data_IF_921613314026
#
_entry.id   IF_921613314026
#
_cell.length_a   1.000
_cell.length_b   1.000
_cell.length_c   1.000
_cell.angle_alpha   90.00
_cell.angle_beta   90.00
_cell.angle_gamma   90.00
#
_symmetry.space_group_name_H-M   'P 1'
#
loop_
_entity.id
_entity.type
_entity.pdbx_description
1 polymer ?
#
# COMPACT_ATOMS: atom_id res chain seq x y z
N UNK A 1 -103.17 -105.62 -7.26
CA UNK A 1 -104.05 -104.14 -7.60
C UNK A 1 -104.05 -104.27 -9.04
N UNK A 2 -105.51 -103.77 -9.76
CA UNK A 2 -105.65 -103.36 -11.58
C UNK A 2 -105.35 -104.79 -11.94
N UNK A 3 -106.15 -105.68 -11.72
CA UNK A 3 -106.61 -106.65 -13.00
C UNK A 3 -108.04 -105.94 -13.48
N UNK A 4 -108.34 -105.09 -14.54
CA UNK A 4 -109.47 -104.71 -14.67
C UNK A 4 -109.06 -103.88 -16.10
N UNK A 5 -110.18 -104.57 -17.02
CA UNK A 5 -110.43 -103.36 -18.40
C UNK A 5 -109.44 -102.43 -18.52
N UNK A 6 -108.02 -103.20 -18.98
CA UNK A 6 -107.51 -102.58 -20.79
C UNK A 6 -108.65 -104.05 -21.54
N UNK A 7 -109.83 -104.10 -21.56
CA UNK A 7 -110.43 -105.21 -22.64
C UNK A 7 -110.57 -104.04 -24.26
N UNK A 8 -108.92 -103.38 -24.32
CA UNK A 8 -108.89 -102.82 -25.88
C UNK A 8 -110.23 -103.74 -26.73
N UNK A 9 -111.51 -103.71 -26.77
CA UNK A 9 -112.38 -103.86 -28.12
C UNK A 9 -111.15 -104.03 -29.51
N UNK A 10 -110.56 -104.83 -30.01
CA UNK A 10 -110.63 -105.13 -31.24
C UNK A 10 -111.64 -104.49 -32.13
N UNK A 11 -111.42 -103.49 -32.99
CA UNK A 11 -112.42 -102.50 -33.58
C UNK A 11 -112.80 -103.39 -34.49
N UNK A 12 -113.61 -104.51 -34.61
CA UNK A 12 -114.38 -105.24 -35.64
C UNK A 12 -115.79 -104.42 -36.68
N UNK A 13 -114.31 -104.07 -37.26
CA UNK A 13 -114.84 -103.17 -38.59
C UNK A 13 -116.06 -103.63 -39.20
N UNK A 14 -116.74 -102.37 -39.35
CA UNK A 14 -118.07 -101.67 -40.39
C UNK A 14 -117.90 -103.29 -41.29
N UNK A 15 -119.03 -104.40 -41.04
CA UNK A 15 -118.88 -105.32 -41.79
C UNK A 15 -119.10 -105.32 -43.28
N UNK A 16 -118.28 -105.84 -43.94
CA UNK A 16 -118.19 -105.92 -45.75
C UNK A 16 -119.35 -105.33 -46.25
N UNK A 17 -119.04 -103.98 -47.30
CA UNK A 17 -119.79 -103.55 -47.83
C UNK A 17 -120.52 -104.91 -49.11
N UNK A 18 -121.89 -104.19 -49.34
CA UNK A 18 -122.80 -105.37 -49.80
C UNK A 18 -122.80 -104.50 -51.09
N UNK A 19 -122.39 -105.38 -52.16
CA UNK A 19 -122.67 -105.44 -53.44
C UNK A 19 -123.93 -106.15 -53.89
N UNK A 20 -124.17 -105.80 -55.44
CA UNK A 20 -125.60 -106.39 -56.04
C UNK A 20 -125.89 -107.84 -56.02
N UNK A 21 -124.42 -108.66 -55.32
CA UNK A 21 -124.92 -109.44 -55.05
C UNK A 21 -123.27 -110.45 -54.25
N UNK A 22 -123.70 -109.70 -52.95
CA UNK A 22 -122.90 -110.02 -51.68
C UNK A 22 -121.98 -109.24 -51.17
N UNK A 23 -120.83 -109.73 -50.58
CA UNK A 23 -120.22 -108.98 -49.65
C UNK A 23 -118.57 -108.75 -51.04
N UNK A 24 -117.98 -107.38 -50.83
CA UNK A 24 -117.14 -106.69 -51.70
C UNK A 24 -115.71 -108.14 -51.03
N UNK A 25 -115.32 -108.73 -52.51
CA UNK A 25 -114.63 -109.41 -52.71
C UNK A 25 -113.24 -108.89 -52.07
N UNK A 26 -112.75 -107.84 -52.51
CA UNK A 26 -111.31 -107.13 -51.93
C UNK A 26 -111.20 -106.91 -50.79
N UNK A 27 -112.73 -106.07 -50.19
CA UNK A 27 -112.87 -105.92 -48.84
C UNK A 27 -112.38 -107.69 -47.60
N UNK A 28 -112.73 -108.66 -48.40
CA UNK A 28 -112.88 -109.87 -47.73
C UNK A 28 -111.41 -110.72 -47.87
N UNK A 29 -110.78 -110.11 -48.52
CA UNK A 29 -109.55 -110.99 -49.26
C UNK A 29 -108.37 -109.91 -47.98
N UNK A 30 -108.67 -108.81 -47.80
CA UNK A 30 -108.33 -107.91 -47.41
C UNK A 30 -108.05 -108.12 -45.83
N UNK A 31 -109.18 -108.46 -45.14
CA UNK A 31 -109.75 -108.33 -43.67
C UNK A 31 -108.68 -110.20 -43.67
N UNK A 32 -109.43 -111.17 -44.83
CA UNK A 32 -108.21 -112.87 -44.36
C UNK A 32 -106.97 -112.13 -44.77
N UNK A 33 -106.21 -111.68 -45.31
CA UNK A 33 -105.13 -111.64 -45.18
C UNK A 33 -104.09 -110.33 -43.94
N UNK A 34 -105.38 -109.92 -43.51
CA UNK A 34 -104.59 -109.10 -41.78
C UNK A 34 -105.32 -110.21 -40.80
N UNK A 35 -106.58 -110.88 -40.90
CA UNK A 35 -106.47 -112.05 -39.94
C UNK A 35 -105.29 -113.10 -40.06
N UNK A 36 -104.85 -113.22 -40.80
CA UNK A 36 -103.39 -114.26 -41.42
C UNK A 36 -102.37 -113.17 -40.70
N UNK A 37 -102.08 -112.05 -40.88
CA UNK A 37 -100.96 -111.52 -40.37
C UNK A 37 -101.05 -111.36 -38.61
N UNK A 38 -102.24 -111.29 -38.07
CA UNK A 38 -102.39 -111.12 -36.78
C UNK A 38 -102.43 -112.49 -36.06
N UNK A 39 -102.98 -113.97 -36.84
CA UNK A 39 -102.53 -114.98 -36.25
C UNK A 39 -101.35 -114.96 -35.86
N UNK A 40 -100.29 -115.06 -36.97
CA UNK A 40 -98.75 -115.09 -37.77
C UNK A 40 -97.97 -114.49 -36.25
N UNK A 41 -98.81 -112.99 -36.19
CA UNK A 41 -98.11 -111.99 -35.24
C UNK A 41 -98.45 -113.19 -33.27
N UNK A 42 -99.47 -113.34 -33.12
CA UNK A 42 -99.77 -113.84 -31.75
C UNK A 42 -99.26 -115.41 -31.98
N UNK A 43 -99.04 -116.28 -33.14
CA UNK A 43 -98.18 -117.22 -33.00
C UNK A 43 -96.68 -116.92 -32.48
N UNK A 44 -95.97 -116.18 -33.35
CA UNK A 44 -94.86 -115.44 -32.77
C UNK A 44 -94.35 -115.01 -31.11
N UNK A 45 -95.61 -113.98 -30.66
CA UNK A 45 -95.97 -113.40 -29.81
C UNK A 45 -96.14 -114.81 -28.29
N UNK A 46 -96.60 -115.88 -28.83
CA UNK A 46 -97.36 -117.14 -28.04
C UNK A 46 -95.76 -117.47 -27.67
N UNK A 47 -95.03 -117.85 -29.12
CA UNK A 47 -93.27 -118.73 -29.21
C UNK A 47 -92.22 -118.02 -28.28
N UNK A 48 -92.54 -116.53 -28.57
CA UNK A 48 -91.45 -115.72 -27.81
C UNK A 48 -91.99 -115.64 -25.94
N UNK A 49 -92.84 -116.23 -25.63
CA UNK A 49 -93.32 -116.06 -23.98
C UNK A 49 -92.96 -117.63 -23.72
N UNK A 50 -93.22 -118.21 -24.77
CA UNK A 50 -92.94 -120.00 -24.16
C UNK A 50 -91.18 -119.68 -24.37
N UNK A 51 -90.55 -119.31 -24.93
CA UNK A 51 -89.14 -119.48 -25.21
C UNK A 51 -88.47 -118.16 -23.75
N UNK A 52 -89.23 -117.51 -23.20
CA UNK A 52 -88.90 -116.30 -22.05
C UNK A 52 -89.26 -117.34 -21.01
N UNK A 53 -90.01 -118.12 -20.57
CA UNK A 53 -90.70 -118.97 -19.58
C UNK A 53 -89.67 -120.09 -19.46
N UNK A 54 -89.34 -120.77 -20.68
CA UNK A 54 -88.50 -121.97 -20.45
C UNK A 54 -86.62 -121.10 -19.95
N UNK A 55 -86.60 -120.04 -20.33
CA UNK A 55 -85.29 -119.30 -20.07
C UNK A 55 -85.16 -118.94 -18.90
N UNK A 56 -86.28 -118.22 -17.91
CA UNK A 56 -86.75 -117.81 -16.94
C UNK A 56 -86.74 -119.66 -15.61
N UNK A 57 -87.30 -120.80 -15.92
CA UNK A 57 -87.57 -121.66 -15.69
C UNK A 57 -85.93 -122.49 -15.11
N UNK A 58 -85.25 -122.34 -16.16
CA UNK A 58 -83.49 -122.57 -16.44
C UNK A 58 -82.58 -121.75 -15.51
N UNK A 59 -82.93 -120.14 -15.56
CA UNK A 59 -82.68 -119.80 -14.41
C UNK A 59 -82.79 -119.83 -13.47
N UNK A 60 -83.99 -120.11 -12.99
CA UNK A 60 -85.08 -120.99 -11.47
C UNK A 60 -84.21 -121.83 -11.02
N UNK A 61 -84.28 -123.04 -11.85
CA UNK A 61 -83.13 -124.34 -11.51
C UNK A 61 -81.57 -123.46 -10.95
N UNK A 62 -80.67 -123.31 -11.80
CA UNK A 62 -79.35 -122.61 -11.62
C UNK A 62 -79.52 -122.08 -10.28
N UNK A 63 -80.06 -120.91 -10.32
CA UNK A 63 -80.20 -120.75 -8.90
C UNK A 63 -80.49 -120.83 -7.58
N UNK A 64 -81.59 -122.46 -8.03
CA UNK A 64 -81.85 -123.35 -6.71
C UNK A 64 -80.95 -124.41 -6.63
N UNK A 65 -79.99 -124.89 -7.83
CA UNK A 65 -78.99 -125.47 -7.47
C UNK A 65 -77.69 -124.69 -6.79
N UNK A 66 -77.34 -123.66 -7.22
CA UNK A 66 -76.07 -122.91 -6.46
C UNK A 66 -77.04 -122.21 -4.73
N UNK A 67 -78.20 -122.02 -4.89
CA UNK A 67 -78.99 -121.98 -3.03
C UNK A 67 -78.52 -123.14 -2.57
N UNK A 68 -78.90 -124.62 -2.80
CA UNK A 68 -78.72 -125.73 -2.78
C UNK A 68 -77.05 -126.30 -2.23
N UNK A 69 -76.49 -125.94 -2.97
CA UNK A 69 -74.77 -126.01 -2.60
C UNK A 69 -74.41 -125.47 -1.93
N UNK A 70 -75.06 -124.16 -1.86
CA UNK A 70 -74.58 -122.86 -0.90
C UNK A 70 -74.43 -123.32 0.36
N UNK A 71 -75.78 -123.70 0.77
CA UNK A 71 -76.63 -124.50 1.83
C UNK A 71 -75.59 -125.60 2.74
N UNK A 72 -75.44 -126.19 1.48
CA UNK A 72 -74.72 -127.47 1.87
C UNK A 72 -73.18 -127.55 2.21
N UNK A 73 -72.88 -126.20 1.78
CA UNK A 73 -71.55 -125.24 1.88
C UNK A 73 -71.64 -125.28 3.63
N UNK A 74 -72.59 -124.34 4.03
CA UNK A 74 -72.95 -123.72 5.25
C UNK A 74 -72.99 -124.79 6.14
N UNK A 75 -73.86 -125.46 5.77
CA UNK A 75 -73.95 -126.74 6.62
C UNK A 75 -72.38 -127.96 7.10
N UNK A 76 -72.00 -128.05 6.05
CA UNK A 76 -70.86 -128.86 6.19
C UNK A 76 -69.61 -127.92 6.94
N UNK A 77 -69.84 -126.37 6.84
CA UNK A 77 -68.94 -125.58 7.81
C UNK A 77 -68.73 -125.03 9.12
N UNK A 78 -70.77 -125.32 9.38
CA UNK A 78 -70.97 -125.23 10.55
C UNK A 78 -71.57 -126.15 11.51
N UNK A 79 -71.12 -127.39 11.08
CA UNK A 79 -71.04 -128.80 12.17
C UNK A 79 -69.23 -128.42 12.58
N UNK A 80 -69.35 -128.72 13.42
CA UNK A 80 -67.51 -129.22 14.06
C UNK A 80 -66.95 -130.06 13.61
N UNK A 81 -65.63 -130.00 12.79
CA UNK A 81 -65.00 -130.60 12.14
C UNK A 81 -64.74 -131.94 12.02
N UNK A 82 -65.32 -132.97 12.14
CA UNK A 82 -65.17 -134.62 12.70
C UNK A 82 -63.98 -135.11 11.01
N UNK A 83 -64.02 -134.37 10.01
CA UNK A 83 -63.03 -134.48 9.20
C UNK A 83 -61.63 -133.68 8.84
N UNK A 84 -60.78 -134.30 8.23
CA UNK A 84 -59.17 -133.56 8.28
C UNK A 84 -60.14 -132.83 6.53
N UNK A 85 -60.99 -132.80 5.66
CA UNK A 85 -61.17 -131.87 4.64
C UNK A 85 -61.84 -130.78 4.84
N UNK A 86 -62.89 -130.96 5.84
CA UNK A 86 -63.83 -129.58 6.45
C UNK A 86 -62.79 -128.45 7.16
N UNK A 87 -61.50 -129.40 8.26
CA UNK A 87 -60.90 -128.34 8.82
C UNK A 87 -59.90 -127.43 7.32
N UNK A 88 -59.50 -128.48 6.37
CA UNK A 88 -58.50 -127.44 5.65
C UNK A 88 -59.21 -126.33 4.59
N UNK A 89 -60.43 -126.78 4.50
CA UNK A 89 -61.24 -125.56 3.64
C UNK A 89 -61.55 -124.26 4.58
N UNK A 90 -62.06 -124.72 5.88
CA UNK A 90 -61.90 -123.57 7.04
C UNK A 90 -60.67 -123.08 7.19
N UNK A 91 -59.24 -123.68 6.88
CA UNK A 91 -58.02 -122.72 7.24
C UNK A 91 -57.71 -122.41 5.65
N UNK A 92 -58.31 -122.50 4.76
CA UNK A 92 -57.90 -121.82 3.56
C UNK A 92 -58.90 -120.48 3.36
N UNK A 93 -60.66 -120.77 3.88
CA UNK A 93 -61.16 -119.81 4.01
C UNK A 93 -60.69 -118.66 5.17
N UNK A 94 -60.31 -119.08 6.72
CA UNK A 94 -59.36 -118.61 6.95
C UNK A 94 -58.36 -117.36 6.93
N UNK A 95 -57.28 -118.13 6.24
CA UNK A 95 -56.55 -117.31 5.38
C UNK A 95 -56.40 -116.90 4.14
N UNK A 96 -57.65 -116.83 3.38
CA UNK A 96 -58.28 -115.80 2.79
C UNK A 96 -58.86 -114.79 3.47
N UNK A 97 -59.40 -114.57 4.46
CA UNK A 97 -59.86 -113.83 5.17
C UNK A 97 -59.00 -112.63 5.85
N UNK A 98 -58.16 -113.45 6.30
CA UNK A 98 -56.39 -112.50 6.77
C UNK A 98 -55.96 -112.20 5.95
N UNK A 99 -55.48 -112.89 4.87
CA UNK A 99 -55.30 -112.06 3.67
C UNK A 99 -55.67 -111.28 2.97
N UNK A 100 -56.78 -110.81 2.70
CA UNK A 100 -57.82 -109.61 2.77
C UNK A 100 -57.99 -108.68 3.26
N UNK A 101 -58.17 -109.06 4.74
CA UNK A 101 -57.88 -108.01 5.45
C UNK A 101 -56.48 -107.14 6.10
N UNK A 102 -55.41 -108.36 6.07
CA UNK A 102 -53.70 -107.49 5.65
C UNK A 102 -53.67 -106.71 4.44
N UNK A 103 -54.41 -106.95 3.00
CA UNK A 103 -54.54 -106.17 1.92
C UNK A 103 -55.44 -104.96 2.35
N UNK A 104 -56.65 -104.85 3.45
CA UNK A 104 -57.10 -103.59 3.41
C UNK A 104 -56.35 -102.95 4.53
N UNK A 105 -55.65 -103.21 5.80
CA UNK A 105 -54.82 -102.47 6.41
C UNK A 105 -53.73 -101.57 5.74
N UNK A 106 -52.90 -102.58 4.47
CA UNK A 106 -51.91 -102.24 3.92
C UNK A 106 -52.82 -101.04 3.08
N UNK A 107 -53.98 -101.38 2.32
CA UNK A 107 -54.63 -100.09 1.41
C UNK A 107 -54.76 -98.87 2.75
N UNK A 108 -55.36 -99.16 4.08
CA UNK A 108 -55.95 -97.71 4.53
C UNK A 108 -54.38 -96.93 5.20
N UNK A 109 -53.41 -97.87 5.48
CA UNK A 109 -51.95 -97.25 5.67
C UNK A 109 -51.55 -96.26 4.84
N UNK A 110 -51.37 -96.60 3.68
CA UNK A 110 -50.67 -96.09 2.14
C UNK A 110 -51.82 -95.01 1.79
N UNK A 111 -53.46 -95.05 2.20
CA UNK A 111 -53.74 -93.73 2.22
C UNK A 111 -54.04 -92.95 3.14
N UNK A 112 -53.41 -92.99 4.41
CA UNK A 112 -53.26 -92.24 5.71
C UNK A 112 -51.73 -91.70 4.89
N UNK A 113 -50.80 -92.41 4.94
CA UNK A 113 -49.47 -91.91 4.61
C UNK A 113 -49.54 -91.27 3.40
N UNK A 114 -50.56 -91.28 2.48
CA UNK A 114 -50.65 -90.54 1.13
C UNK A 114 -51.20 -89.01 2.08
N UNK A 115 -52.00 -89.13 2.70
CA UNK A 115 -52.77 -87.81 3.20
C UNK A 115 -51.62 -86.86 3.51
N UNK A 116 -51.18 -88.04 4.39
CA UNK A 116 -50.03 -87.06 5.39
C UNK A 116 -48.71 -86.35 4.67
N UNK A 117 -48.00 -87.16 3.58
CA UNK A 117 -47.37 -86.66 2.58
C UNK A 117 -48.10 -85.57 1.98
N UNK A 118 -49.13 -85.67 1.23
CA UNK A 118 -49.71 -84.68 0.22
C UNK A 118 -50.17 -83.40 1.33
N UNK A 119 -50.57 -83.50 2.88
CA UNK A 119 -50.67 -82.03 3.19
C UNK A 119 -49.08 -81.39 4.10
N UNK A 120 -48.38 -82.53 3.82
CA UNK A 120 -46.90 -81.53 4.46
C UNK A 120 -46.20 -81.29 3.61
N UNK A 121 -46.57 -81.61 2.11
CA UNK A 121 -45.97 -80.98 0.89
C UNK A 121 -47.04 -79.89 0.39
N UNK A 122 -48.40 -79.83 1.07
CA UNK A 122 -49.39 -78.32 0.65
C UNK A 122 -48.81 -77.34 1.36
N UNK A 123 -48.68 -77.58 3.13
CA UNK A 123 -48.17 -77.15 3.99
C UNK A 123 -46.59 -76.34 3.79
N UNK A 124 -45.71 -77.55 3.26
CA UNK A 124 -44.61 -76.74 2.89
C UNK A 124 -44.42 -75.55 1.58
N UNK A 125 -45.26 -76.40 0.44
CA UNK A 125 -45.31 -74.90 -0.61
C UNK A 125 -45.77 -73.99 -0.15
N UNK A 126 -47.22 -73.82 0.62
CA UNK A 126 -47.80 -72.41 1.37
C UNK A 126 -46.76 -71.82 2.11
N UNK A 127 -46.09 -72.20 2.75
CA UNK A 127 -44.67 -72.07 3.66
C UNK A 127 -43.55 -71.09 2.73
N UNK A 128 -43.37 -72.27 1.30
CA UNK A 128 -42.10 -71.21 0.14
C UNK A 128 -42.93 -70.37 -0.43
N UNK A 129 -43.98 -70.26 -0.66
CA UNK A 129 -44.68 -68.65 -1.04
C UNK A 129 -45.06 -67.68 -0.48
N UNK A 130 -45.44 -67.97 0.86
CA UNK A 130 -44.99 -67.39 1.98
C UNK A 130 -43.60 -66.23 2.32
N UNK A 131 -42.61 -67.25 2.52
CA UNK A 131 -41.18 -66.73 2.13
C UNK A 131 -40.53 -66.31 0.69
N UNK A 132 -41.17 -66.31 -0.43
CA UNK A 132 -40.70 -65.66 -1.27
C UNK A 132 -41.30 -64.55 -1.40
N UNK A 133 -42.54 -64.05 -1.06
CA UNK A 133 -43.34 -63.01 -1.28
C UNK A 133 -42.73 -62.00 -0.17
N UNK A 134 -42.48 -62.69 1.15
CA UNK A 134 -41.68 -61.69 2.34
C UNK A 134 -40.30 -61.10 1.79
N UNK A 135 -39.68 -62.33 0.81
CA UNK A 135 -38.49 -61.98 0.16
C UNK A 135 -38.70 -60.50 -0.75
N UNK A 136 -39.49 -60.67 -1.40
CA UNK A 136 -39.54 -59.68 -2.51
C UNK A 136 -40.39 -58.16 -2.00
N UNK A 137 -41.20 -58.66 -1.08
CA UNK A 137 -41.30 -57.02 -0.11
C UNK A 137 -40.13 -56.77 0.70
N UNK A 138 -39.03 -57.13 1.23
CA UNK A 138 -38.18 -56.84 1.70
C UNK A 138 -37.01 -55.95 0.81
N UNK A 139 -36.69 -56.94 -0.51
CA UNK A 139 -36.54 -56.40 -1.46
C UNK A 139 -36.85 -54.99 -2.12
N UNK A 140 -38.00 -55.00 -2.35
CA UNK A 140 -38.50 -53.91 -2.60
C UNK A 140 -38.67 -52.60 -1.75
N UNK A 141 -38.72 -53.19 -0.52
CA UNK A 141 -38.35 -52.16 0.28
C UNK A 141 -37.09 -51.35 0.51
N UNK A 142 -36.16 -52.50 0.34
CA UNK A 142 -34.96 -51.82 -0.02
C UNK A 142 -34.49 -50.91 -0.76
N UNK A 143 -34.88 -51.28 -1.80
CA UNK A 143 -34.56 -50.37 -3.13
C UNK A 143 -35.47 -49.24 -3.11
N UNK A 144 -36.74 -48.97 -2.32
CA UNK A 144 -37.21 -47.92 -2.21
C UNK A 144 -36.65 -47.12 -1.20
N UNK A 145 -36.39 -48.07 0.10
CA UNK A 145 -35.48 -46.66 1.07
C UNK A 145 -33.93 -46.23 0.38
N UNK A 146 -33.16 -47.35 -0.10
CA UNK A 146 -32.04 -46.57 -0.96
C UNK A 146 -32.21 -45.73 -1.87
N UNK A 147 -33.51 -45.99 -3.05
CA UNK A 147 -33.56 -44.72 -3.93
C UNK A 147 -34.42 -43.17 -3.63
N UNK A 148 -35.16 -43.43 -1.89
CA UNK A 148 -34.98 -42.04 -1.19
C UNK A 148 -33.82 -41.89 -0.61
N UNK A 149 -33.57 -42.40 0.10
CA UNK A 149 -31.63 -42.19 0.60
C UNK A 149 -30.60 -41.17 -0.42
N UNK A 150 -30.59 -41.81 -1.40
CA UNK A 150 -30.30 -41.27 -2.81
C UNK A 150 -30.71 -40.04 -3.16
N UNK A 151 -31.85 -40.35 -3.08
CA UNK A 151 -32.69 -38.63 -3.74
C UNK A 151 -32.59 -37.46 -2.66
N UNK A 152 -32.41 -38.19 -1.16
CA UNK A 152 -31.89 -37.16 0.57
C UNK A 152 -30.65 -36.89 0.10
N UNK A 153 -29.90 -37.79 -0.39
CA UNK A 153 -28.47 -37.07 -0.85
C UNK A 153 -27.87 -36.06 -1.62
N UNK A 154 -28.65 -36.49 -3.09
CA UNK A 154 -28.16 -36.22 -4.22
C UNK A 154 -29.10 -34.37 -3.71
N UNK A 155 -30.49 -34.31 -3.16
CA UNK A 155 -31.10 -33.02 -2.76
C UNK A 155 -30.10 -32.48 -2.26
N UNK A 156 -29.71 -32.94 -0.91
CA UNK A 156 -28.75 -32.52 -0.04
C UNK A 156 -26.83 -31.98 -0.77
N UNK A 157 -26.94 -32.77 -1.21
CA UNK A 157 -25.76 -32.14 -2.36
C UNK A 157 -25.86 -30.95 -3.46
N UNK A 158 -27.27 -30.86 -4.41
CA UNK A 158 -27.39 -29.54 -4.78
C UNK A 158 -27.56 -28.79 -4.04
N UNK A 159 -28.10 -28.74 -2.56
CA UNK A 159 -28.28 -27.99 -1.76
C UNK A 159 -27.36 -27.19 -1.27
N UNK A 160 -25.93 -27.56 -0.94
CA UNK A 160 -24.79 -27.47 -0.12
C UNK A 160 -24.34 -26.78 -1.56
N UNK A 161 -23.76 -27.81 -3.10
CA UNK A 161 -23.41 -26.98 -3.88
C UNK A 161 -24.10 -25.44 -4.20
N UNK A 162 -25.42 -25.28 -4.44
CA UNK A 162 -25.78 -23.83 -4.38
C UNK A 162 -24.95 -22.89 -3.07
N UNK A 163 -25.84 -23.30 -2.27
CA UNK A 163 -25.19 -22.58 -0.86
C UNK A 163 -23.42 -22.49 -1.24
N UNK A 164 -22.82 -23.38 -1.37
CA UNK A 164 -21.21 -23.09 -1.88
C UNK A 164 -21.30 -21.99 -2.96
N UNK A 165 -22.00 -21.81 -4.08
CA UNK A 165 -22.04 -21.25 -4.84
C UNK A 165 -22.39 -19.69 -4.45
N UNK A 166 -23.06 -19.40 -3.63
CA UNK A 166 -23.86 -17.93 -3.60
C UNK A 166 -22.79 -17.65 -2.73
N UNK A 167 -22.41 -18.15 -1.57
CA UNK A 167 -21.11 -17.88 -0.78
C UNK A 167 -20.38 -17.32 -1.42
N UNK A 168 -19.66 -18.23 -2.31
CA UNK A 168 -19.04 -17.72 -3.34
C UNK A 168 -18.96 -16.52 -4.20
N UNK A 169 -20.07 -16.44 -4.85
CA UNK A 169 -20.17 -15.15 -5.44
C UNK A 169 -20.57 -13.68 -4.38
N UNK A 170 -20.83 -14.05 -3.38
CA UNK A 170 -20.90 -13.19 -2.51
C UNK A 170 -19.61 -12.56 -1.78
N UNK A 171 -18.32 -13.73 -1.62
CA UNK A 171 -17.05 -13.23 -1.48
C UNK A 171 -16.96 -12.50 -2.36
N UNK A 172 -16.88 -12.89 -3.95
CA UNK A 172 -15.64 -12.52 -4.87
C UNK A 172 -16.38 -10.98 -4.84
N UNK A 173 -17.41 -11.03 -4.60
CA UNK A 173 -18.56 -9.14 -5.19
C UNK A 173 -17.76 -8.37 -3.64
N UNK A 174 -17.93 -8.99 -2.63
CA UNK A 174 -17.41 -8.17 -1.38
C UNK A 174 -15.30 -8.01 -2.07
N UNK A 175 -14.71 -8.85 -2.11
CA UNK A 175 -13.69 -8.73 -2.37
C UNK A 175 -13.18 -7.27 -3.26
N UNK A 176 -14.28 -7.38 -4.74
CA UNK A 176 -14.03 -6.68 -5.31
C UNK A 176 -14.62 -5.36 -4.96
N UNK A 177 -15.70 -5.04 -4.50
CA UNK A 177 -16.44 -3.65 -3.73
C UNK A 177 -15.25 -3.26 -2.21
N UNK A 178 -14.42 -4.23 -1.94
CA UNK A 178 -13.40 -3.91 -0.61
C UNK A 178 -12.11 -3.00 -1.32
N UNK A 179 -11.56 -3.94 -2.90
CA UNK A 179 -10.20 -3.47 -3.65
C UNK A 179 -10.81 -2.28 -4.00
N UNK A 180 -12.02 -2.26 -4.80
CA UNK A 180 -12.63 -0.71 -5.15
C UNK A 180 -12.41 0.66 -4.29
N UNK A 181 -12.90 -0.03 -3.17
CA UNK A 181 -13.27 1.18 -1.91
C UNK A 181 -11.26 1.25 -1.64
N UNK A 182 -10.97 0.58 -1.67
CA UNK A 182 -8.96 0.57 -1.31
C UNK A 182 -8.78 1.11 -2.38
N UNK A 183 -8.84 1.11 -3.85
CA UNK A 183 -8.38 1.77 -4.71
C UNK A 183 -8.74 3.67 -4.51
N UNK A 184 -9.96 3.55 -4.45
CA UNK A 184 -10.51 5.03 -4.48
C UNK A 184 -9.91 5.88 -2.81
N UNK A 185 -9.81 5.51 -2.16
CA UNK A 185 -9.07 6.31 -1.18
C UNK A 185 -7.80 5.71 -1.08
N UNK A 186 -6.86 5.15 -1.96
CA UNK A 186 -5.57 5.37 -2.04
C UNK A 186 -5.08 6.56 -3.47
N UNK A 187 -6.39 6.71 -4.25
CA UNK A 187 -6.44 7.85 -5.22
C UNK A 187 -6.69 9.08 -4.49
N UNK A 188 -7.85 8.83 -3.56
CA UNK A 188 -8.02 10.64 -2.88
C UNK A 188 -7.12 10.74 -1.64
N UNK A 189 -6.17 9.82 -1.45
CA UNK A 189 -5.09 9.92 -0.48
C UNK A 189 -3.77 10.46 -1.39
N UNK A 190 -3.53 10.08 -2.41
CA UNK A 190 -2.60 10.78 -3.47
C UNK A 190 -3.11 12.35 -3.80
N UNK A 191 -4.63 12.17 -4.76
CA UNK A 191 -4.74 13.66 -4.99
C UNK A 191 -4.47 14.81 -3.47
N UNK A 192 -5.00 14.17 -2.19
CA UNK A 192 -4.67 15.02 -1.26
C UNK A 192 -3.07 15.33 -0.74
N UNK A 193 -2.76 14.36 -0.60
CA UNK A 193 -1.03 14.71 -0.34
C UNK A 193 -0.22 15.40 -1.40
N UNK A 194 -1.10 15.19 -2.93
CA UNK A 194 -0.62 15.95 -4.03
C UNK A 194 -0.75 17.55 -3.79
N UNK A 195 -1.98 17.94 -2.95
CA UNK A 195 -2.40 19.06 -2.91
C UNK A 195 -1.75 19.70 -2.13
N UNK A 196 -1.55 18.93 -1.04
CA UNK A 196 -0.93 19.56 0.43
C UNK A 196 0.63 19.47 0.30
N UNK A 197 1.47 18.35 -0.93
CA UNK A 197 2.82 18.94 -0.93
C UNK A 197 2.87 20.15 -1.98
N UNK A 198 1.75 20.72 -3.04
CA UNK A 198 1.78 21.78 -3.39
C UNK A 198 1.71 23.00 -2.82
N UNK A 199 0.64 23.17 -1.53
CA UNK A 199 0.40 24.17 -1.00
C UNK A 199 1.56 24.02 0.29
N UNK A 200 2.47 23.05 0.24
CA UNK A 200 4.09 23.55 1.03
C UNK A 200 4.97 23.89 0.64
N UNK A 201 4.88 23.55 -0.67
CA UNK A 201 5.94 24.26 -1.82
C UNK A 201 5.41 25.54 -1.90
N UNK A 202 4.31 25.95 -2.46
CA UNK A 202 3.98 27.56 -2.18
C UNK A 202 4.39 28.41 -1.53
N UNK A 203 4.16 27.75 -0.05
CA UNK A 203 4.39 28.57 1.11
C UNK A 203 5.62 28.82 1.35
N UNK A 204 6.48 27.48 1.03
CA UNK A 204 8.03 27.50 1.21
C UNK A 204 8.64 28.97 -0.04
N UNK A 205 8.07 28.98 -1.08
CA UNK A 205 8.32 29.50 -1.76
C UNK A 205 7.38 31.01 -1.80
N UNK A 206 6.87 31.40 -1.24
CA UNK A 206 6.24 32.59 -0.82
C UNK A 206 7.48 33.24 0.37
N UNK A 207 7.81 32.46 1.28
CA UNK A 207 8.51 32.95 2.49
C UNK A 207 9.89 32.63 1.95
N UNK A 208 10.16 32.03 0.69
CA UNK A 208 11.53 32.59 -0.08
C UNK A 208 11.62 33.82 -1.02
N UNK A 209 10.77 34.19 -1.45
CA UNK A 209 10.23 35.08 -2.13
C UNK A 209 10.26 36.82 -1.52
N UNK A 210 9.90 36.71 -0.08
CA UNK A 210 9.46 37.42 0.92
C UNK A 210 10.91 37.44 1.47
N UNK A 211 11.51 36.91 1.98
CA UNK A 211 12.84 37.03 2.21
C UNK A 211 14.09 37.45 1.25
N UNK A 212 13.85 37.46 -0.03
CA UNK A 212 14.43 37.48 -1.09
C UNK A 212 14.63 39.14 -1.11
N UNK A 213 12.91 39.30 -1.03
CA UNK A 213 12.82 40.78 -1.16
C UNK A 213 12.76 41.62 -0.02
N UNK A 214 12.61 41.51 1.34
CA UNK A 214 13.73 41.99 2.32
C UNK A 214 14.99 41.59 2.00
N UNK A 215 15.85 40.96 1.89
CA UNK A 215 17.36 40.69 1.94
C UNK A 215 17.56 41.99 0.79
N UNK A 216 17.21 41.92 -0.47
CA UNK A 216 16.86 43.25 -1.66
C UNK A 216 16.92 44.81 -1.00
N UNK A 217 15.84 44.74 0.03
CA UNK A 217 15.37 46.11 0.66
C UNK A 217 16.36 46.30 1.55
N UNK A 218 16.81 45.91 2.81
CA UNK A 218 18.37 45.84 3.52
C UNK A 218 19.09 46.38 2.58
N UNK A 219 19.72 45.94 0.93
CA UNK A 219 20.73 46.65 0.90
C UNK A 219 20.28 46.94 0.04
N UNK A 220 19.06 47.39 -0.55
CA UNK A 220 19.23 49.13 -1.06
C UNK A 220 19.38 50.07 -0.28
N UNK A 221 18.73 49.80 0.77
CA UNK A 221 18.26 50.96 1.98
C UNK A 221 19.74 50.92 2.45
N UNK A 222 20.54 50.39 2.91
CA UNK A 222 22.73 50.44 3.35
C UNK A 222 22.73 50.76 2.05
N UNK A 223 22.46 50.24 0.75
CA UNK A 223 23.46 51.13 -0.28
C UNK A 223 23.15 52.73 -0.52
N UNK A 224 21.26 53.21 -0.55
CA UNK A 224 21.29 54.33 -0.49
C UNK A 224 21.70 55.08 0.89
N UNK A 225 21.92 53.95 2.29
CA UNK A 225 22.57 54.97 3.01
C UNK A 225 23.94 55.32 3.28
N UNK A 226 25.00 54.64 2.55
CA UNK A 226 26.36 54.19 2.13
C UNK A 226 26.57 55.40 0.62
N UNK A 227 25.66 55.35 0.05
CA UNK A 227 25.24 56.84 -0.95
C UNK A 227 25.26 57.80 -0.19
N UNK A 228 24.53 58.12 0.79
CA UNK A 228 24.19 59.94 1.52
C UNK A 228 25.67 59.75 2.43
N UNK A 229 26.07 58.52 3.20
CA UNK A 229 27.19 58.88 4.00
C UNK A 229 28.61 59.28 2.90
N UNK A 230 28.67 58.52 1.76
CA UNK A 230 30.07 58.98 0.46
C UNK A 230 29.45 60.45 0.18
N UNK A 231 28.36 60.89 0.04
CA UNK A 231 27.91 61.89 -0.63
C UNK A 231 28.28 63.11 0.35
N UNK A 232 28.04 62.64 1.85
CA UNK A 232 28.19 63.74 2.99
C UNK A 232 29.82 63.98 2.88
N UNK A 233 30.32 62.84 3.15
CA UNK A 233 32.00 63.19 3.48
C UNK A 233 32.68 63.32 2.14
N UNK A 234 31.88 63.40 1.05
CA UNK A 234 32.66 64.07 -0.27
C UNK A 234 32.10 65.89 -0.11
N UNK A 235 30.93 66.46 0.46
CA UNK A 235 31.06 67.55 0.60
C UNK A 235 31.64 67.58 1.71
N UNK A 236 32.05 67.71 2.92
CA UNK A 236 32.87 68.26 3.98
C UNK A 236 34.09 68.32 3.17
N UNK A 237 34.40 67.07 2.42
CA UNK A 237 36.04 67.00 2.12
C UNK A 237 36.01 68.27 0.90
N UNK A 238 34.77 68.46 0.25
CA UNK A 238 34.74 69.76 -0.83
C UNK A 238 34.86 70.82 0.24
N UNK A 239 34.13 70.84 1.19
CA UNK A 239 33.88 72.28 2.32
C UNK A 239 35.14 72.52 3.20
N UNK A 240 36.05 71.11 3.09
CA UNK A 240 37.64 71.38 3.88
C UNK A 240 38.50 71.43 3.44
N UNK A 241 38.48 71.25 1.54
CA UNK A 241 39.67 71.37 0.79
C UNK A 241 39.17 73.04 0.26
N UNK A 242 37.99 73.53 -0.01
CA UNK A 242 37.99 75.16 -0.24
C UNK A 242 37.96 75.62 0.95
N UNK A 243 37.77 75.41 2.03
CA UNK A 243 38.24 76.55 3.49
C UNK A 243 40.14 76.03 3.10
N UNK A 244 40.60 75.03 3.21
CA UNK A 244 41.95 74.96 3.26
C UNK A 244 42.67 75.69 1.69
N UNK A 245 41.89 75.91 0.82
CA UNK A 245 42.51 76.95 -0.59
C UNK A 245 41.97 77.81 0.26
N UNK A 246 40.56 78.49 0.50
CA UNK A 246 40.66 79.30 1.36
C UNK A 246 41.77 80.16 2.11
N UNK A 247 42.21 79.32 2.87
CA UNK A 247 43.19 79.92 4.25
C UNK A 247 44.51 79.88 3.42
N UNK A 248 45.09 78.99 2.16
CA UNK A 248 45.90 79.38 1.57
C UNK A 248 45.87 80.36 0.91
N UNK A 249 44.87 80.76 0.41
CA UNK A 249 44.92 82.11 -0.84
C UNK A 249 44.99 83.34 -0.22
N UNK A 250 44.33 83.08 1.48
CA UNK A 250 44.56 84.35 2.26
C UNK A 250 45.60 84.76 2.83
N UNK A 251 46.44 83.54 3.21
CA UNK A 251 47.89 83.49 3.62
C UNK A 251 49.16 83.56 2.92
N UNK A 252 48.63 83.66 1.55
CA UNK A 252 49.55 83.94 -0.02
C UNK A 252 48.94 85.02 -0.07
N UNK A 253 47.85 85.90 0.13
CA UNK A 253 47.11 87.16 -0.20
C UNK A 253 48.05 87.76 0.90
N UNK A 254 47.93 87.80 2.51
CA UNK A 254 49.22 88.38 3.32
C UNK A 254 50.36 88.32 3.20
N UNK A 255 50.61 87.21 2.93
CA UNK A 255 52.43 87.31 2.04
C UNK A 255 52.51 88.02 0.87
N UNK A 256 51.84 87.98 0.24
CA UNK A 256 52.03 89.15 -1.04
C UNK A 256 51.55 90.84 -0.11
N UNK A 257 51.04 90.92 0.25
CA UNK A 257 50.90 92.12 1.23
C UNK A 257 52.00 92.30 2.16
N UNK A 258 52.46 91.58 2.75
CA UNK A 258 53.67 91.88 3.53
C UNK A 258 54.95 92.34 2.92
N UNK A 259 54.86 91.68 1.62
CA UNK A 259 56.24 91.57 0.54
C UNK A 259 56.14 92.92 -0.10
N UNK A 260 54.81 93.51 -0.39
CA UNK A 260 54.84 94.64 -1.33
C UNK A 260 54.73 95.47 -0.34
N UNK A 261 54.40 95.53 1.02
CA UNK A 261 54.68 96.62 2.15
C UNK A 261 56.18 96.62 2.79
N UNK A 262 56.81 95.57 2.42
CA UNK A 262 58.73 95.46 2.23
C UNK A 262 59.53 95.85 1.35
N UNK A 263 58.86 95.40 0.17
CA UNK A 263 59.32 96.08 -0.97
C UNK A 263 58.97 97.67 -1.15
N UNK A 264 57.95 98.02 -0.63
CA UNK A 264 57.40 99.59 -0.77
C UNK A 264 58.78 100.30 0.02
N UNK A 265 58.62 99.64 1.72
CA UNK A 265 59.44 100.63 2.75
C UNK A 265 60.69 100.38 1.51
N UNK A 266 61.38 99.53 0.98
CA UNK A 266 63.14 99.01 0.67
C UNK A 266 62.94 100.19 -0.34
N UNK A 267 61.96 100.15 -1.45
CA UNK A 267 62.04 101.53 -2.39
C UNK A 267 61.85 102.94 -1.42
N UNK A 268 61.26 103.13 -0.62
CA UNK A 268 61.19 104.26 -0.09
C UNK A 268 62.39 104.43 0.70
N UNK A 269 63.10 103.97 1.71
CA UNK A 269 64.61 104.01 2.02
C UNK A 269 65.38 104.24 0.87
N UNK A 270 65.38 103.51 0.06
CA UNK A 270 66.50 103.85 -1.23
C UNK A 270 65.82 104.92 -1.93
N UNK A 271 64.60 105.54 -2.11
CA UNK A 271 64.92 106.86 -2.79
C UNK A 271 65.18 107.97 -1.97
N UNK A 272 64.83 108.11 -0.76
CA UNK A 272 65.58 108.82 0.82
C UNK A 272 66.66 109.16 0.82
N UNK A 273 67.63 107.76 0.47
CA UNK A 273 69.52 107.49 0.49
C UNK A 273 69.43 108.36 -0.73
N UNK A 274 68.82 108.14 -1.75
CA UNK A 274 69.03 108.76 -3.12
C UNK A 274 69.10 110.19 -3.55
N UNK A 275 68.47 110.67 -2.46
CA UNK A 275 67.30 112.17 -2.22
C UNK A 275 68.68 112.80 -1.62
N UNK A 276 68.85 112.61 -0.52
CA UNK A 276 70.19 112.42 0.48
C UNK A 276 71.67 112.97 -0.07
N UNK A 277 71.64 111.82 -1.11
CA UNK A 277 72.78 111.68 -2.25
C UNK A 277 72.71 112.82 -3.01
N UNK A 278 71.68 113.15 -4.14
CA UNK A 278 71.50 113.75 -4.78
C UNK A 278 72.04 115.81 -4.23
N UNK A 279 71.41 115.81 -2.30
CA UNK A 279 71.08 116.79 -2.05
C UNK A 279 72.95 117.38 -1.93
N UNK A 280 73.90 116.11 -1.11
CA UNK A 280 74.93 116.31 -1.17
C UNK A 280 75.74 117.10 -2.03
N UNK A 281 75.49 116.53 -3.34
CA UNK A 281 75.76 116.19 -4.61
C UNK A 281 76.09 117.85 -5.15
N UNK A 282 74.51 118.21 -4.72
CA UNK A 282 74.18 119.90 -4.87
C UNK A 282 75.33 120.64 -4.17
N UNK A 283 75.32 120.30 -3.12
CA UNK A 283 75.87 121.21 -1.57
C UNK A 283 77.13 121.26 -1.98
N UNK A 284 78.01 120.17 -2.97
CA UNK A 284 79.61 120.16 -2.91
C UNK A 284 79.83 120.77 -4.21
N UNK A 285 78.35 120.81 -5.04
CA UNK A 285 79.11 121.51 -6.23
C UNK A 285 78.66 122.74 -5.87
N UNK A 286 78.17 123.48 -5.10
CA UNK A 286 78.04 124.74 -4.63
C UNK A 286 79.44 125.44 -4.08
N UNK A 287 79.56 124.65 -3.50
CA UNK A 287 81.25 124.74 -2.93
C UNK A 287 82.15 124.92 -3.60
N UNK A 288 82.13 124.04 -4.81
CA UNK A 288 83.22 124.17 -5.46
C UNK A 288 83.10 125.37 -6.37
N UNK A 289 81.94 125.42 -6.94
CA UNK A 289 81.42 126.76 -7.67
C UNK A 289 81.70 128.53 -6.94
N UNK A 290 81.84 128.05 -5.66
CA UNK A 290 82.23 129.67 -4.99
C UNK A 290 84.16 129.60 -4.68
N UNK A 291 84.60 128.25 -4.57
CA UNK A 291 85.84 128.45 -4.56
C UNK A 291 86.70 129.08 -5.97
N UNK A 292 86.01 128.22 -7.39
CA UNK A 292 86.30 128.59 -8.19
C UNK A 292 85.73 129.87 -8.16
N UNK A 293 85.08 130.87 -8.19
CA UNK A 293 84.33 131.84 -8.20
C UNK A 293 85.75 132.99 -7.62
N UNK A 294 86.10 132.53 -6.59
CA UNK A 294 86.90 133.31 -5.55
C UNK A 294 88.64 133.45 -5.92
N UNK A 295 89.07 132.11 -6.72
CA UNK A 295 90.35 132.14 -7.22
C UNK A 295 89.98 132.51 -8.66
N UNK A 296 89.19 132.87 -9.62
CA UNK A 296 89.10 134.11 -10.64
C UNK A 296 89.33 135.23 -10.42
N UNK A 297 88.34 135.52 -9.02
CA UNK A 297 88.65 137.52 -8.62
C UNK A 297 89.96 137.45 -8.48
N UNK A 298 90.76 136.82 -7.69
CA UNK A 298 92.06 136.88 -7.03
C UNK A 298 93.13 137.28 -8.35
N UNK A 299 92.87 135.66 -9.43
CA UNK A 299 93.45 135.95 -10.64
C UNK A 299 93.43 137.35 -11.44
N UNK A 300 92.02 138.03 -11.52
CA UNK A 300 91.95 139.06 -12.34
C UNK A 300 92.68 140.77 -11.87
N UNK A 301 92.48 140.22 -10.34
CA UNK A 301 93.26 141.32 -9.32
C UNK A 301 94.77 141.85 -9.48
N UNK A 302 95.47 140.39 -10.15
CA UNK A 302 96.86 140.04 -10.09
C UNK A 302 96.86 140.46 -11.91
N UNK A 303 96.49 140.47 -12.55
CA UNK A 303 95.94 141.01 -14.10
C UNK A 303 96.12 142.69 -14.37
N UNK A 304 94.88 143.03 -13.40
CA UNK A 304 95.00 144.51 -13.51
C UNK A 304 96.55 145.21 -12.98
N UNK A 305 97.33 144.70 -11.98
CA UNK A 305 98.22 145.22 -10.75
C UNK A 305 99.45 145.37 -11.70
N UNK A 306 99.53 144.17 -12.87
CA UNK A 306 100.21 144.09 -14.16
C UNK A 306 100.24 145.02 -14.94
N UNK A 307 98.95 145.21 -15.19
CA UNK A 307 99.00 146.05 -16.60
C UNK A 307 99.08 147.51 -16.49
N UNK A 308 99.14 147.96 -15.05
CA UNK A 308 100.09 149.37 -14.83
C UNK A 308 100.97 149.32 -14.82
N UNK A 309 101.62 148.67 -14.23
CA UNK A 309 103.47 148.42 -14.40
C UNK A 309 103.77 148.38 -15.54
N UNK A 310 103.03 147.61 -16.43
CA UNK A 310 103.66 148.11 -18.18
C UNK A 310 103.19 149.14 -18.62
N UNK A 311 102.49 149.81 -18.51
CA UNK A 311 102.05 151.33 -19.18
C UNK A 311 103.10 152.51 -18.68
N UNK A 312 103.31 152.56 -17.42
CA UNK A 312 104.76 153.71 -17.10
C UNK A 312 106.05 152.78 -17.49
N UNK A 313 106.53 151.91 -17.65
CA UNK A 313 107.59 151.22 -18.20
C UNK A 313 107.74 151.75 -20.14
N UNK A 314 106.33 151.86 -20.45
CA UNK A 314 106.70 151.73 -22.06
C UNK A 314 106.37 153.72 -22.43
N UNK A 315 105.64 154.78 -21.64
CA UNK A 315 106.33 156.07 -21.91
C UNK A 315 107.46 156.78 -22.21
N UNK A 316 108.63 156.38 -21.13
CA UNK A 316 109.91 156.89 -21.31
C UNK A 316 111.22 156.16 -21.97
N UNK A 317 110.88 155.01 -22.64
CA UNK A 317 111.57 154.08 -23.36
C UNK A 317 111.66 154.53 -24.70
N UNK A 318 111.36 155.67 -25.22
CA UNK A 318 111.63 156.56 -26.19
C UNK A 318 112.13 157.59 -26.26
N UNK A 319 113.61 157.55 -25.61
CA UNK A 319 114.82 158.33 -25.07
C UNK A 319 115.54 158.01 -24.32
N UNK A 320 116.48 157.14 -25.19
CA UNK A 320 117.37 156.35 -24.61
C UNK A 320 117.40 155.15 -24.99
N UNK A 321 117.97 154.06 -25.62
CA UNK A 321 118.93 153.77 -26.85
C UNK A 321 120.47 154.75 -26.57
N UNK A 322 120.88 153.83 -25.13
CA UNK A 322 122.00 154.04 -25.59
C UNK A 322 122.51 151.88 -25.07
N UNK A 323 123.26 151.90 -25.02
CA UNK A 323 124.30 150.60 -24.97
C UNK A 323 123.12 149.43 -25.26
N UNK A 324 123.26 148.82 -26.24
CA UNK A 324 123.66 147.26 -26.89
C UNK A 324 125.02 147.22 -26.73
N UNK A 325 125.37 145.73 -26.45
CA UNK A 325 124.99 144.71 -26.49
C UNK A 325 124.69 143.66 -24.86
N UNK A 326 123.78 142.71 -24.93
CA UNK A 326 123.77 141.43 -25.41
C UNK A 326 124.75 139.99 -26.10
N UNK A 327 124.73 138.97 -24.56
CA UNK A 327 124.95 137.69 -25.28
C UNK A 327 125.13 136.91 -24.23
N UNK A 328 123.80 135.52 -24.21
CA UNK A 328 124.50 134.38 -23.40
C UNK A 328 124.79 134.15 -21.80
N UNK A 329 124.93 133.31 -20.98
CA UNK A 329 125.02 131.98 -21.52
C UNK A 329 124.44 130.83 -21.23
N UNK A 330 124.24 129.55 -21.33
CA UNK A 330 123.95 128.88 -21.19
C UNK A 330 123.91 127.90 -19.61
N UNK A 331 123.38 126.47 -19.27
CA UNK A 331 124.00 125.73 -18.87
C UNK A 331 124.09 125.44 -17.10
N UNK A 332 124.39 124.32 -16.42
CA UNK A 332 124.27 123.51 -15.10
C UNK A 332 124.64 124.31 -13.92
N UNK A 333 124.35 124.22 -12.94
CA UNK A 333 124.19 123.44 -11.38
C UNK A 333 123.81 123.21 -10.34
N UNK A 334 123.13 122.41 -10.11
CA UNK A 334 123.84 121.62 -8.81
C UNK A 334 123.58 122.71 -7.65
N UNK A 335 123.35 122.09 -6.57
CA UNK A 335 123.81 120.86 -5.67
C UNK A 335 123.28 119.70 -4.73
N UNK A 336 123.98 118.88 -4.62
CA UNK A 336 123.76 117.93 -3.52
C UNK A 336 124.64 118.24 -1.88
N UNK A 337 123.93 117.84 -0.61
CA UNK A 337 123.56 116.44 -0.44
C UNK A 337 122.89 116.57 1.10
N UNK A 338 122.39 115.97 1.57
CA UNK A 338 122.69 114.53 2.17
C UNK A 338 121.70 113.47 1.83
N UNK A 339 121.62 112.00 1.72
CA UNK A 339 121.57 110.50 2.15
C UNK A 339 119.95 110.84 2.36
N UNK A 340 118.73 109.89 2.02
CA UNK A 340 117.91 109.20 2.46
C UNK A 340 118.44 108.14 3.66
N UNK A 341 117.69 106.44 4.57
CA UNK A 341 115.82 106.58 3.98
C UNK A 341 115.43 106.26 5.24
N UNK A 342 113.91 106.30 4.93
CA UNK A 342 112.80 105.57 5.27
C UNK A 342 112.60 105.43 6.92
N UNK A 343 111.41 105.11 7.20
CA UNK A 343 110.73 104.23 6.50
C UNK A 343 109.40 104.26 7.27
N UNK A 344 107.71 103.10 6.77
CA UNK A 344 106.77 103.40 6.37
C UNK A 344 106.02 102.07 7.13
N UNK A 345 104.61 101.77 7.28
CA UNK A 345 103.71 102.81 7.34
C UNK A 345 102.78 102.21 8.32
N UNK A 346 101.16 103.06 8.13
CA UNK A 346 100.08 102.34 8.80
C UNK A 346 99.86 101.82 10.32
N UNK A 347 99.19 103.04 11.18
CA UNK A 347 97.85 103.77 11.17
C UNK A 347 96.74 102.78 12.12
N UNK A 348 96.42 103.53 12.46
CA UNK A 348 95.52 103.56 14.07
C UNK A 348 93.90 102.67 13.76
N UNK A 349 93.55 101.95 14.49
CA UNK A 349 93.18 102.47 16.37
C UNK A 349 92.26 103.38 16.20
N UNK A 350 91.06 103.81 17.39
CA UNK A 350 90.26 102.34 18.32
C UNK A 350 89.36 103.17 18.45
N UNK A 351 88.09 102.70 18.72
CA UNK A 351 87.76 102.63 20.10
C UNK A 351 85.89 101.78 20.46
N UNK A 352 85.72 100.84 21.39
CA UNK A 352 84.84 100.30 22.34
C UNK A 352 83.75 99.65 21.81
N UNK A 353 83.11 99.19 22.71
CA UNK A 353 82.31 97.83 22.92
C UNK A 353 80.84 97.97 23.47
N UNK A 354 79.57 97.43 23.71
CA UNK A 354 80.03 95.53 23.58
C UNK A 354 78.81 94.55 22.82
N UNK A 355 78.92 93.61 22.18
CA UNK A 355 78.27 92.39 22.15
C UNK A 355 78.67 91.16 21.55
N UNK A 356 78.79 90.04 22.41
CA UNK A 356 77.86 88.93 22.98
C UNK A 356 77.18 88.34 21.66
N UNK A 357 77.39 86.86 21.48
CA UNK A 357 76.71 85.70 20.72
C UNK A 357 77.63 85.31 19.45
N UNK A 358 78.25 84.32 18.77
CA UNK A 358 78.12 82.94 19.23
C UNK A 358 78.88 81.77 18.72
N UNK A 359 79.07 80.90 18.45
CA UNK A 359 78.25 79.96 17.88
C UNK A 359 78.42 78.57 18.81
N UNK A 360 77.15 77.33 18.59
CA UNK A 360 76.80 76.24 18.94
C UNK A 360 78.41 74.97 19.14
N UNK A 361 77.88 74.36 19.98
CA UNK A 361 77.07 72.64 19.94
C UNK A 361 76.40 72.08 20.87
N UNK A 362 75.15 72.00 21.07
CA UNK A 362 75.02 70.21 22.20
C UNK A 362 74.84 70.24 23.70
N UNK A 363 74.07 69.66 24.33
CA UNK A 363 73.78 68.15 24.16
C UNK A 363 72.52 67.68 24.82
N UNK A 364 72.08 66.07 24.66
CA UNK A 364 71.55 65.20 25.06
C UNK A 364 70.23 65.40 25.72
N UNK A 365 69.01 64.51 25.23
CA UNK A 365 68.29 63.41 26.51
C UNK A 365 67.65 62.35 25.59
N UNK A 366 67.10 61.24 25.52
CA UNK A 366 67.67 60.75 27.21
C UNK A 366 67.20 58.71 27.12
N UNK A 367 66.17 58.20 27.53
CA UNK A 367 66.38 56.90 27.66
C UNK A 367 64.95 56.31 27.77
N UNK A 368 64.48 55.04 28.12
CA UNK A 368 64.86 53.51 27.69
C UNK A 368 63.98 52.34 27.62
N UNK A 369 63.66 51.72 26.96
CA UNK A 369 63.45 50.43 26.82
C UNK A 369 62.66 49.23 25.27
N UNK A 370 63.21 48.19 25.41
CA UNK A 370 63.63 46.96 26.09
C UNK A 370 63.84 45.77 25.78
N UNK A 371 63.98 44.23 25.37
CA UNK A 371 64.55 43.29 24.95
C UNK A 371 63.49 42.12 25.71
N UNK A 372 63.66 41.44 24.53
CA UNK A 372 63.02 39.82 24.79
C UNK A 372 63.76 39.24 25.99
N UNK A 373 63.50 37.75 25.86
CA UNK A 373 62.20 36.59 24.96
C UNK A 373 62.22 35.79 26.33
N UNK A 374 61.48 34.35 25.79
CA UNK A 374 60.85 33.17 25.95
C UNK A 374 60.59 32.59 27.25
N UNK A 375 60.31 31.28 27.17
CA UNK A 375 59.98 30.50 27.69
C UNK A 375 58.64 29.81 28.30
N UNK A 376 58.72 28.50 28.83
CA UNK A 376 57.56 27.64 28.99
C UNK A 376 57.15 26.50 30.20
N UNK A 377 56.56 26.60 31.28
CA UNK A 377 57.06 25.56 32.16
C UNK A 377 55.03 25.00 32.31
N UNK A 378 54.37 24.42 33.50
CA UNK A 378 54.52 22.98 33.14
C UNK A 378 53.73 22.00 34.09
N UNK A 379 52.53 21.33 34.20
CA UNK A 379 51.87 20.08 35.09
C UNK A 379 50.89 21.33 36.31
N UNK A 380 50.31 20.74 37.12
CA UNK A 380 49.84 19.32 36.90
C UNK A 380 48.11 19.66 37.64
N UNK A 381 47.62 18.12 37.89
CA UNK A 381 46.14 18.02 38.36
C UNK A 381 46.50 17.26 39.63
N UNK A 382 45.72 16.46 40.27
CA UNK A 382 44.19 16.13 40.53
C UNK A 382 42.95 16.48 41.42
N UNK A 383 41.78 16.47 41.33
CA UNK A 383 40.93 15.75 42.77
C UNK A 383 39.58 15.40 41.97
N UNK A 384 38.70 14.51 42.37
CA UNK A 384 37.90 13.76 42.31
C UNK A 384 36.61 13.23 43.06
N UNK A 385 35.50 12.55 43.08
CA UNK A 385 34.34 12.96 42.42
C UNK A 385 33.14 12.61 43.64
N UNK A 386 31.99 11.84 43.53
CA UNK A 386 30.46 11.73 43.33
C UNK A 386 29.67 11.38 44.19
N UNK A 387 28.53 12.03 44.26
CA UNK A 387 27.13 11.00 44.99
C UNK A 387 26.21 10.63 44.05
N UNK A 388 25.43 9.77 44.34
CA UNK A 388 24.44 8.59 44.13
C UNK A 388 23.69 8.36 45.38
N UNK A 389 22.62 7.60 44.88
CA UNK A 389 21.64 7.61 43.57
C UNK A 389 20.25 7.41 44.22
N UNK A 390 19.26 7.48 43.42
CA UNK A 390 18.08 6.14 43.83
C UNK A 390 16.82 5.84 42.84
N UNK A 391 16.63 4.99 42.69
CA UNK A 391 15.64 4.01 41.88
C UNK A 391 14.84 2.69 42.53
N UNK A 392 13.39 2.42 42.21
CA UNK A 392 13.65 1.20 40.61
C UNK A 392 12.71 1.75 39.69
N UNK A 393 13.10 0.31 39.05
CA UNK A 393 11.75 -0.02 37.54
C UNK A 393 11.13 -0.83 38.19
N UNK A 394 10.25 -1.48 36.60
CA UNK A 394 10.33 -1.38 35.51
C UNK A 394 9.16 -1.73 34.51
N UNK A 395 9.18 -1.01 33.21
CA UNK A 395 8.76 -1.51 31.93
C UNK A 395 7.52 -2.76 31.80
N UNK A 396 7.14 -2.47 30.85
CA UNK A 396 6.98 -3.42 29.43
C UNK A 396 5.92 -3.26 28.22
N UNK A 397 6.44 -3.72 27.39
CA UNK A 397 5.88 -3.30 26.40
C UNK A 397 5.79 -4.75 25.45
N UNK A 398 4.73 -4.90 24.06
CA UNK A 398 4.66 -6.62 24.45
C UNK A 398 5.38 -7.14 22.71
N UNK A 399 5.54 -8.26 22.85
CA UNK A 399 4.96 -9.69 21.40
C UNK A 399 5.70 -9.29 20.17
N UNK A 400 6.07 -11.00 19.78
CA UNK A 400 5.88 -10.82 18.50
C UNK A 400 5.82 -12.78 18.40
N UNK A 401 5.50 -13.67 17.19
CA UNK A 401 5.32 -14.54 17.33
C UNK A 401 6.38 -15.29 16.15
N UNK A 402 6.24 -16.87 16.69
CA UNK A 402 6.37 -17.67 15.45
C UNK A 402 6.54 -19.50 15.80
N UNK A 403 6.31 -19.93 15.08
CA UNK A 403 6.46 -21.72 14.95
C UNK A 403 6.29 -22.39 13.77
N UNK A 404 7.26 -23.05 13.40
CA UNK A 404 7.21 -24.87 13.45
C UNK A 404 7.97 -25.34 14.02
N UNK A 405 8.51 -26.37 14.52
CA UNK A 405 7.49 -27.70 14.62
C UNK A 405 7.89 -28.80 13.57
N UNK A 406 7.95 -29.97 14.20
CA UNK A 406 8.46 -31.60 13.43
C UNK A 406 7.84 -32.56 14.22
N UNK A 407 7.97 -34.07 13.47
CA UNK A 407 7.29 -35.06 14.20
C UNK A 407 7.78 -36.03 15.49
N UNK A 408 7.35 -36.46 16.23
CA UNK A 408 6.98 -37.52 16.03
C UNK A 408 5.77 -38.63 17.21
N UNK A 409 4.84 -39.31 16.52
CA UNK A 409 3.61 -39.98 17.95
C UNK A 409 4.36 -41.07 18.32
N UNK A 410 3.74 -40.84 20.06
CA UNK A 410 3.82 -42.31 20.73
C UNK A 410 2.38 -42.58 20.90
N UNK A 411 2.05 -43.97 21.38
CA UNK A 411 0.74 -44.37 21.45
C UNK A 411 -0.07 -43.83 22.98
N UNK A 412 -1.24 -43.53 23.17
CA UNK A 412 -1.93 -43.11 24.34
C UNK A 412 -2.38 -44.66 25.29
N UNK A 413 -1.79 -44.64 26.30
CA UNK A 413 -1.90 -45.55 27.28
C UNK A 413 -3.78 -44.84 27.75
N UNK A 414 -4.81 -46.09 28.08
CA UNK A 414 -6.11 -46.34 28.72
C UNK A 414 -6.08 -46.18 30.00
N UNK A 415 -6.35 -44.80 30.38
CA UNK A 415 -7.21 -44.44 31.74
C UNK A 415 -8.27 -44.43 31.67
N UNK A 416 -9.04 -45.02 32.80
CA UNK A 416 -10.57 -45.57 32.58
C UNK A 416 -10.53 -43.82 33.60
N UNK A 417 -11.90 -42.80 33.31
CA UNK A 417 -12.29 -42.11 34.23
C UNK A 417 -13.16 -42.64 35.42
N UNK A 418 -12.96 -42.13 36.32
CA UNK A 418 -13.85 -42.08 37.69
C UNK A 418 -14.45 -41.11 38.42
N UNK A 419 -15.83 -41.09 38.30
CA UNK A 419 -16.47 -39.93 38.69
C UNK A 419 -16.07 -39.62 40.26
N UNK A 420 -16.54 -38.43 40.63
CA UNK A 420 -17.42 -37.78 41.10
C UNK A 420 -17.97 -36.23 41.04
N UNK A 421 -18.68 -35.63 41.47
CA UNK A 421 -19.51 -34.23 41.76
C UNK A 421 -20.96 -34.01 41.55
N UNK A 422 -21.24 -33.19 42.62
CA UNK A 422 -22.62 -33.35 42.87
C UNK A 422 -23.73 -32.71 41.79
N UNK A 423 -24.32 -32.64 40.76
CA UNK A 423 -25.58 -32.36 40.14
C UNK A 423 -26.17 -31.04 40.80
N UNK A 424 -26.09 -29.64 40.63
CA UNK A 424 -27.51 -29.33 41.12
C UNK A 424 -28.17 -29.02 40.12
N UNK A 425 -29.66 -29.19 40.92
CA UNK A 425 -30.79 -29.53 39.98
C UNK A 425 -31.53 -28.26 39.48
N UNK A 426 -31.26 -28.22 38.23
CA UNK A 426 -31.86 -26.99 37.33
C UNK A 426 -33.37 -27.29 37.31
N UNK A 427 -34.29 -26.20 38.00
CA UNK A 427 -35.51 -25.60 38.30
C UNK A 427 -36.62 -25.66 37.08
N UNK A 428 -37.43 -26.56 36.86
CA UNK A 428 -38.41 -26.86 36.00
C UNK A 428 -39.38 -25.89 35.86
N UNK A 429 -39.37 -25.13 34.89
CA UNK A 429 -39.91 -23.77 34.42
C UNK A 429 -41.91 -24.22 34.33
N UNK A 430 -42.16 -23.64 35.16
CA UNK A 430 -43.98 -23.40 34.94
C UNK A 430 -44.31 -23.44 33.84
N UNK A 431 -45.77 -24.22 33.71
CA UNK A 431 -46.38 -23.68 32.60
C UNK A 431 -47.61 -22.33 32.80
N UNK A 432 -47.30 -21.26 31.77
CA UNK A 432 -48.00 -20.17 31.90
C UNK A 432 -49.23 -20.48 31.59
N UNK A 433 -50.69 -20.35 32.35
CA UNK A 433 -52.06 -20.45 32.29
C UNK A 433 -52.69 -19.66 30.98
N UNK A 434 -53.15 -20.42 29.72
CA UNK A 434 -54.23 -19.89 28.71
C UNK A 434 -55.35 -19.01 29.34
N UNK A 435 -55.56 -17.24 29.27
CA UNK A 435 -56.63 -17.04 29.23
C UNK A 435 -57.79 -17.63 28.63
N UNK A 436 -59.12 -17.55 29.25
CA UNK A 436 -60.14 -18.63 28.25
C UNK A 436 -60.65 -17.33 27.98
N UNK A 437 -61.87 -17.73 26.29
CA UNK A 437 -62.12 -16.64 25.94
C UNK A 437 -63.78 -17.58 25.64
N UNK A 438 -65.10 -17.13 25.72
CA UNK A 438 -66.15 -17.71 25.21
C UNK A 438 -66.05 -18.03 23.87
#
# INVERSE_FOLDING_TARGET
>A
MGLADDRDLVPLGSGFDIVKRGYDRGQVEEHLERLDSDLRLLAADRDAAVSQTNDLARQLEAARSEVAELRGQVERLSLPPTTLEGLSERLQRMLRLAQDEANEIKARAEAEGGHIRAKAEADAAALRTRYEKLLTELDQRRAEMEAEHRGVLEKARAEAERIVGEAREAAARLDEESLQRRTTVEEDFEIAMAARRVESMKTLAEQEAASKAEADRRVREAAEEAARVRAQISQEQAASTAEAQRLVREATEEANRRRHDSISEATARVQEATDEANRRVREATEESNRRVSQASQQVDALKQLRNRLSQQLHAVRTALHDVTPMLDPLDEERPQPTRQPQPTPQQPQAQQPPTQQPPAQQPQAQQPAAASPTASTTAAAPEAPPAQPEAPAPTQQPKSDTTPGADQPAPPQVTKPTPDGPTQKIARPTPKARPAKR
#
